data_IF_280151101943
#
_entry.id   IF_280151101943
#
_cell.length_a   1.000
_cell.length_b   1.000
_cell.length_c   1.000
_cell.angle_alpha   90.00
_cell.angle_beta   90.00
_cell.angle_gamma   90.00
#
_symmetry.space_group_name_H-M   'P 1'
#
loop_
_entity.id
_entity.type
_entity.pdbx_description
1 polymer ?
#
# COMPACT_ATOMS: atom_id res chain seq x y z
N UNK A 1 -11.42 -35.79 -9.69
CA UNK A 1 -10.15 -35.98 -9.20
C UNK A 1 -10.06 -34.36 -8.05
N UNK A 2 -9.80 -34.60 -6.18
CA UNK A 2 -10.05 -33.69 -5.52
C UNK A 2 -9.26 -32.53 -5.93
N UNK A 3 -9.28 -31.76 -5.97
CA UNK A 3 -7.98 -30.79 -5.74
C UNK A 3 -7.28 -30.77 -4.29
N UNK A 4 -6.40 -30.54 -3.73
CA UNK A 4 -5.69 -30.06 -2.57
C UNK A 4 -5.56 -29.09 -2.75
N UNK A 5 -5.47 -28.44 -0.99
CA UNK A 5 -5.21 -26.98 -1.08
C UNK A 5 -4.02 -26.23 -1.35
N UNK A 6 -2.88 -27.15 -1.18
CA UNK A 6 -1.80 -26.52 -2.04
C UNK A 6 -1.88 -26.82 -3.28
N UNK A 7 -2.49 -27.36 -4.48
CA UNK A 7 -2.48 -27.29 -5.67
C UNK A 7 -3.26 -26.18 -6.25
N UNK A 8 -4.39 -25.54 -5.27
CA UNK A 8 -5.11 -24.25 -5.08
C UNK A 8 -3.68 -22.75 -5.12
N UNK A 9 -3.31 -23.11 -3.65
CA UNK A 9 -1.96 -22.58 -3.35
C UNK A 9 -0.99 -22.07 -4.88
N UNK A 10 -0.69 -23.03 -5.37
CA UNK A 10 -0.02 -23.31 -6.61
C UNK A 10 -0.53 -22.42 -7.82
N UNK A 11 -1.43 -22.77 -8.15
CA UNK A 11 -2.53 -21.41 -9.04
C UNK A 11 -2.92 -20.38 -8.64
N UNK A 12 -2.91 -19.70 -7.19
CA UNK A 12 -2.73 -18.64 -6.73
C UNK A 12 -1.65 -18.01 -7.14
N UNK A 13 -0.20 -18.80 -6.48
CA UNK A 13 0.84 -18.58 -7.35
C UNK A 13 1.14 -17.34 -8.80
N UNK A 14 0.74 -18.86 -9.49
CA UNK A 14 0.93 -18.39 -10.85
C UNK A 14 0.02 -17.52 -11.32
N UNK A 15 -1.54 -17.21 -11.25
CA UNK A 15 -2.33 -15.85 -10.57
C UNK A 15 -1.58 -14.40 -10.51
N UNK A 16 -0.91 -14.57 -9.49
CA UNK A 16 -0.23 -13.50 -8.86
C UNK A 16 1.27 -13.02 -9.54
N UNK A 17 1.94 -14.12 -10.63
CA UNK A 17 2.77 -13.96 -11.25
C UNK A 17 3.02 -13.22 -12.38
N UNK A 18 1.19 -13.73 -13.69
CA UNK A 18 0.47 -13.29 -14.35
C UNK A 18 -0.06 -11.63 -14.23
N UNK A 19 -0.54 -11.91 -12.63
CA UNK A 19 -0.60 -10.61 -12.58
C UNK A 19 0.37 -9.07 -12.40
N UNK A 20 1.55 -9.68 -12.29
CA UNK A 20 2.71 -9.01 -12.25
C UNK A 20 3.19 -8.41 -13.71
N UNK A 21 2.67 -9.24 -14.40
CA UNK A 21 3.10 -8.54 -15.65
C UNK A 21 1.58 -7.73 -16.27
N UNK A 22 1.07 -7.29 -15.30
CA UNK A 22 -0.22 -6.22 -16.12
C UNK A 22 0.61 -5.32 -16.10
N UNK A 23 0.58 -4.35 -17.09
CA UNK A 23 1.12 -2.71 -17.39
C UNK A 23 0.77 -2.05 -16.37
N UNK A 24 -0.23 -1.93 -15.77
CA UNK A 24 -0.72 -1.22 -14.29
C UNK A 24 0.58 -1.53 -13.20
N UNK A 25 0.90 -3.08 -13.31
CA UNK A 25 1.57 -3.24 -11.81
C UNK A 25 2.69 -2.84 -12.24
N UNK A 26 3.49 -3.23 -13.91
CA UNK A 26 4.91 -3.28 -13.64
C UNK A 26 5.37 -1.37 -13.48
N UNK A 27 4.01 -0.64 -13.99
CA UNK A 27 3.99 0.84 -13.72
C UNK A 27 3.93 1.18 -12.67
N UNK A 28 3.13 0.50 -11.59
CA UNK A 28 3.20 0.88 -9.97
C UNK A 28 4.73 0.00 -9.60
N UNK A 29 5.51 -0.55 -9.99
CA UNK A 29 6.56 -0.79 -9.69
C UNK A 29 7.68 0.41 -10.16
N UNK A 30 7.66 0.61 -11.34
CA UNK A 30 8.91 1.41 -11.88
C UNK A 30 8.55 3.19 -10.89
N UNK A 31 7.08 3.32 -10.44
CA UNK A 31 7.10 4.44 -9.63
C UNK A 31 7.90 4.22 -8.32
N UNK A 32 7.35 3.06 -7.77
CA UNK A 32 8.13 2.94 -6.44
C UNK A 32 9.33 2.77 -6.45
N UNK A 33 9.93 2.21 -7.50
CA UNK A 33 11.26 2.39 -7.68
C UNK A 33 12.24 4.00 -7.93
N UNK A 34 11.48 4.96 -8.93
CA UNK A 34 11.52 6.05 -8.77
C UNK A 34 11.50 6.63 -7.53
N UNK A 35 10.56 6.28 -6.69
CA UNK A 35 10.56 7.06 -5.71
C UNK A 35 11.09 6.89 -4.10
N UNK A 36 11.76 5.38 -4.60
CA UNK A 36 13.01 4.86 -3.81
C UNK A 36 13.82 5.43 -4.13
N UNK A 37 14.49 5.65 -5.01
CA UNK A 37 15.42 6.75 -5.41
C UNK A 37 15.97 8.51 -5.20
N UNK A 38 14.20 8.63 -4.86
CA UNK A 38 13.78 10.48 -5.09
C UNK A 38 14.73 10.94 -3.63
N UNK A 39 15.93 11.21 -3.58
CA UNK A 39 16.52 11.87 -2.33
C UNK A 39 15.57 12.89 -1.89
N UNK A 40 14.77 13.56 -2.37
CA UNK A 40 14.06 14.66 -1.43
C UNK A 40 13.53 14.07 -0.67
N UNK A 41 12.16 12.93 -1.49
CA UNK A 41 11.67 11.73 -0.43
C UNK A 41 11.94 11.10 0.58
N UNK A 42 12.98 10.46 0.31
CA UNK A 42 14.15 9.93 1.69
C UNK A 42 14.42 11.24 2.59
N UNK A 43 14.64 11.91 2.06
CA UNK A 43 15.27 13.07 3.20
C UNK A 43 14.05 13.15 4.10
N UNK A 44 12.60 13.76 3.70
CA UNK A 44 11.91 13.72 4.32
C UNK A 44 11.09 12.61 5.02
N UNK A 45 10.79 11.34 4.78
CA UNK A 45 10.96 9.99 5.46
C UNK A 45 11.81 9.96 6.26
N UNK A 46 13.25 10.33 6.38
CA UNK A 46 13.67 10.23 7.73
C UNK A 46 13.91 11.26 9.09
N UNK A 47 13.08 12.36 8.23
CA UNK A 47 13.20 13.29 9.46
C UNK A 47 11.20 13.19 9.73
N UNK A 48 10.89 12.29 9.36
CA UNK A 48 9.12 11.91 9.80
C UNK A 48 9.40 10.59 10.57
N UNK A 49 10.34 9.76 10.58
CA UNK A 49 10.46 8.47 11.26
C UNK A 49 11.81 9.29 12.32
N UNK A 50 12.00 9.89 12.35
CA UNK A 50 12.87 11.13 13.48
C UNK A 50 11.74 11.54 14.76
N UNK A 51 10.67 12.41 14.11
CA UNK A 51 10.10 12.89 14.49
C UNK A 51 8.93 12.09 15.03
N UNK A 52 8.26 11.21 14.73
CA UNK A 52 7.61 10.30 15.53
C UNK A 52 8.20 9.43 16.28
N UNK A 53 9.41 8.97 16.26
CA UNK A 53 10.34 8.26 17.71
C UNK A 53 10.50 9.59 18.81
N UNK A 54 10.60 10.84 18.54
CA UNK A 54 10.28 11.88 19.59
C UNK A 54 8.69 12.47 19.96
N UNK A 55 8.07 12.01 19.27
CA UNK A 55 6.75 11.90 19.74
C UNK A 55 6.48 10.71 21.27
N UNK A 56 6.69 9.58 20.29
CA UNK A 56 6.30 8.44 21.29
C UNK A 56 6.83 8.66 22.82
N UNK A 57 8.40 9.14 22.44
CA UNK A 57 9.31 9.04 23.59
C UNK A 57 8.08 10.47 24.27
N UNK A 58 8.01 11.55 23.79
CA UNK A 58 6.83 12.64 24.82
C UNK A 58 5.97 12.02 25.32
N UNK A 59 5.30 11.10 24.53
CA UNK A 59 3.94 10.39 25.17
C UNK A 59 4.30 10.04 26.05
N UNK A 60 5.45 9.03 26.50
CA UNK A 60 5.91 8.14 27.58
C UNK A 60 5.80 8.84 28.74
N UNK A 61 6.66 10.41 28.44
CA UNK A 61 6.81 11.24 29.53
C UNK A 61 5.89 12.02 29.55
N UNK A 62 4.14 11.97 29.34
CA UNK A 62 3.54 12.46 29.51
C UNK A 62 3.41 13.59 28.66
N UNK A 63 4.11 14.46 27.90
CA UNK A 63 4.04 15.77 27.69
C UNK A 63 3.47 15.85 26.40
N UNK A 64 2.07 16.40 26.58
CA UNK A 64 1.49 16.17 25.58
C UNK A 64 1.03 17.35 24.21
N UNK A 65 1.58 18.57 24.91
CA UNK A 65 1.95 19.82 24.27
C UNK A 65 2.89 19.66 23.15
N UNK A 66 3.92 19.33 23.60
CA UNK A 66 5.13 18.59 22.95
C UNK A 66 4.73 17.56 21.82
N UNK A 67 3.82 16.57 22.51
CA UNK A 67 3.74 15.59 21.27
C UNK A 67 2.90 16.29 20.05
N UNK A 68 1.91 17.15 20.14
CA UNK A 68 0.87 17.50 19.39
C UNK A 68 1.48 18.39 18.52
N UNK A 69 2.94 18.97 19.00
CA UNK A 69 3.54 20.11 18.10
C UNK A 69 4.55 19.54 17.02
N UNK A 70 4.96 17.91 17.47
CA UNK A 70 5.87 17.14 16.59
C UNK A 70 4.84 16.14 16.46
N UNK A 71 3.77 16.35 16.21
CA UNK A 71 2.51 15.54 14.94
C UNK A 71 1.87 16.34 14.05
N UNK A 72 1.72 18.21 14.23
CA UNK A 72 1.65 18.91 13.03
C UNK A 72 3.31 19.03 12.26
N UNK A 73 4.33 18.83 13.07
CA UNK A 73 5.58 19.28 11.86
C UNK A 73 5.28 17.71 11.04
N UNK A 74 5.28 16.71 11.56
CA UNK A 74 5.29 15.35 10.74
C UNK A 74 4.05 15.80 9.43
N UNK A 75 2.62 16.02 10.06
CA UNK A 75 1.41 16.48 9.18
C UNK A 75 2.09 17.44 7.65
N UNK A 76 2.87 18.42 8.51
CA UNK A 76 3.62 19.82 7.67
C UNK A 76 4.59 19.00 6.41
N UNK A 77 5.54 17.65 7.51
CA UNK A 77 6.35 16.91 5.97
C UNK A 77 5.64 16.21 5.03
N UNK A 78 4.22 15.75 5.46
CA UNK A 78 3.67 15.04 4.64
C UNK A 78 3.15 15.67 3.65
N UNK A 79 2.54 16.94 4.04
CA UNK A 79 1.87 17.76 2.74
C UNK A 79 3.11 18.27 2.01
N UNK A 80 4.11 18.25 2.05
CA UNK A 80 5.18 18.82 1.40
C UNK A 80 5.23 17.66 0.64
N UNK A 81 5.65 15.88 1.31
CA UNK A 81 5.43 14.96 0.50
C UNK A 81 4.50 14.42 -0.85
N UNK A 82 3.30 15.18 -0.82
CA UNK A 82 2.66 14.67 -1.21
C UNK A 82 2.49 15.63 -2.18
N UNK A 83 3.05 17.10 -2.02
CA UNK A 83 3.36 17.60 -3.47
C UNK A 83 4.20 17.60 -4.08
N UNK A 84 4.80 16.18 -4.61
CA UNK A 84 6.43 15.58 -5.31
C UNK A 84 5.02 15.21 -6.16
N UNK A 85 5.39 15.27 -7.38
CA UNK A 85 4.99 15.14 -8.60
C UNK A 85 4.91 13.31 -8.31
N UNK A 86 5.93 12.84 -8.37
CA UNK A 86 6.22 11.20 -8.75
C UNK A 86 5.54 10.25 -7.21
N UNK A 87 5.21 11.44 -6.30
CA UNK A 87 4.20 11.08 -5.12
C UNK A 87 2.85 10.39 -5.37
N UNK A 88 2.43 11.72 -6.01
CA UNK A 88 1.49 11.43 -6.71
C UNK A 88 0.88 10.85 -7.49
N UNK A 89 1.74 10.67 -8.76
CA UNK A 89 2.32 9.73 -9.76
C UNK A 89 1.92 8.22 -8.86
N UNK A 90 2.76 7.83 -8.04
CA UNK A 90 2.57 6.76 -6.87
C UNK A 90 1.22 6.58 -6.79
N UNK A 91 0.62 7.49 -5.82
CA UNK A 91 -0.75 7.31 -5.25
C UNK A 91 -1.50 6.98 -6.09
N UNK A 92 -1.59 7.76 -7.52
CA UNK A 92 -2.96 7.33 -8.25
C UNK A 92 -2.46 5.59 -9.17
N UNK A 93 -1.20 5.20 -9.12
CA UNK A 93 -1.37 3.98 -9.75
C UNK A 93 -1.47 3.13 -8.08
N UNK A 94 -0.97 2.88 -7.09
CA UNK A 94 -1.61 2.51 -6.10
C UNK A 94 -3.62 2.25 -5.77
N UNK A 95 -3.87 3.37 -6.65
CA UNK A 95 -5.10 3.48 -6.41
C UNK A 95 -5.61 2.03 -7.90
N UNK A 96 -4.83 2.44 -9.01
CA UNK A 96 -5.26 1.88 -9.72
C UNK A 96 -4.93 -0.18 -9.42
N UNK A 97 -3.80 -0.36 -9.35
CA UNK A 97 -3.69 -1.65 -8.15
C UNK A 97 -4.59 -1.85 -7.78
N UNK A 98 -4.59 -1.34 -6.47
CA UNK A 98 -6.03 -1.57 -5.82
C UNK A 98 -7.33 -2.35 -6.69
N UNK A 99 -7.53 -1.19 -7.40
CA UNK A 99 -8.55 -1.91 -7.81
C UNK A 99 -8.91 -3.27 -8.99
N UNK A 100 -7.58 -3.39 -8.96
CA UNK A 100 -7.34 -4.65 -9.98
C UNK A 100 -7.78 -5.95 -8.82
N UNK A 101 -6.19 -5.76 -8.08
CA UNK A 101 -7.22 -6.71 -6.68
C UNK A 101 -7.87 -7.13 -6.45
N UNK A 102 -8.85 -6.00 -6.08
CA UNK A 102 -10.33 -6.04 -5.76
C UNK A 102 -10.94 -7.13 -6.64
N UNK A 103 -11.06 -6.47 -8.05
CA UNK A 103 -12.20 -6.91 -8.94
C UNK A 103 -11.57 -8.31 -8.97
N UNK A 104 -10.48 -8.43 -8.71
CA UNK A 104 -10.21 -10.13 -8.84
C UNK A 104 -10.57 -11.02 -7.70
N UNK A 105 -10.50 -10.14 -6.59
CA UNK A 105 -10.60 -10.84 -5.07
C UNK A 105 -12.31 -11.02 -5.10
N UNK A 106 -13.13 -10.33 -6.05
CA UNK A 106 -14.76 -9.93 -5.65
C UNK A 106 -14.71 -11.19 -6.67
N UNK A 107 -14.37 -11.64 -7.68
CA UNK A 107 -14.69 -12.59 -8.85
C UNK A 107 -14.10 -14.00 -8.20
N UNK A 108 -13.35 -13.90 -7.49
CA UNK A 108 -13.21 -15.20 -7.26
C UNK A 108 -14.25 -15.60 -5.92
N UNK A 109 -14.45 -14.51 -5.17
CA UNK A 109 -15.49 -14.75 -3.68
C UNK A 109 -16.60 -14.97 -4.75
N UNK A 110 -17.52 -14.09 -5.74
CA UNK A 110 -18.46 -14.67 -6.38
C UNK A 110 -18.68 -16.32 -7.36
N UNK A 111 -17.67 -16.53 -7.43
CA UNK A 111 -17.76 -18.14 -8.28
C UNK A 111 -17.54 -18.57 -7.37
N UNK A 112 -16.37 -19.18 -6.09
CA UNK A 112 -17.10 -20.07 -4.91
C UNK A 112 -17.90 -20.17 -4.45
N UNK A 113 -18.93 -19.05 -3.91
CA UNK A 113 -20.22 -18.88 -3.44
C UNK A 113 -21.03 -19.14 -4.28
N UNK A 114 -21.26 -18.90 -5.67
CA UNK A 114 -22.39 -18.45 -6.64
C UNK A 114 -23.43 -19.59 -6.73
N UNK A 115 -23.06 -21.03 -6.41
CA UNK A 115 -24.04 -21.99 -6.62
C UNK A 115 -24.63 -22.18 -5.11
N UNK A 116 -24.62 -21.72 -4.08
CA UNK A 116 -25.32 -21.78 -2.67
C UNK A 116 -26.58 -21.27 -2.67
N UNK A 117 -26.63 -20.30 -3.95
CA UNK A 117 -28.04 -19.50 -4.00
C UNK A 117 -29.70 -20.35 -4.99
N UNK A 118 -28.62 -21.16 -5.88
CA UNK A 118 -29.18 -21.47 -6.57
C UNK A 118 -30.50 -23.07 -6.06
N UNK A 119 -30.76 -23.28 -4.90
CA UNK A 119 -30.93 -24.69 -4.52
C UNK A 119 -31.95 -23.64 -3.09
N UNK A 120 -32.23 -22.12 -3.13
CA UNK A 120 -33.58 -22.23 -2.06
C UNK A 120 -34.31 -21.62 -3.01
#
# INVERSE_FOLDING_TARGET
>A
MSYSTEDILKQAEALADDMGNLDEIEHFHQLEAKLNENKKVQTYINQIKMKQKQAVNLQAYGKREAQQQMEKEIDEIQEKIDGIPVVQEFKESQVVTNHILQSITQNIQHTVFKDDEADK
#
